data_IF_445437478688
#
_entry.id   IF_445437478688
#
_cell.length_a   1.000
_cell.length_b   1.000
_cell.length_c   1.000
_cell.angle_alpha   90.00
_cell.angle_beta   90.00
_cell.angle_gamma   90.00
#
_symmetry.space_group_name_H-M   'P 1'
#
loop_
_entity.id
_entity.type
_entity.pdbx_description
1 polymer ?
#
# COMPACT_ATOMS: atom_id res chain seq x y z
N UNK A 1 -28.40 8.00 32.40
CA UNK A 1 -28.32 6.41 32.09
C UNK A 1 -27.63 6.09 31.21
N UNK A 2 -27.22 4.90 30.56
CA UNK A 2 -26.64 4.27 29.54
C UNK A 2 -27.92 3.63 28.79
N UNK A 3 -28.02 3.64 27.43
CA UNK A 3 -28.98 2.74 26.70
C UNK A 3 -28.64 1.36 26.61
N UNK A 4 -29.87 0.77 26.82
CA UNK A 4 -29.73 -0.80 26.37
C UNK A 4 -28.66 -1.10 25.45
N UNK A 5 -28.33 -0.44 24.00
CA UNK A 5 -27.43 -0.35 23.39
C UNK A 5 -25.85 -0.37 23.60
N UNK A 6 -25.85 0.94 24.53
CA UNK A 6 -24.72 0.83 25.07
C UNK A 6 -24.28 -0.04 25.93
N UNK A 7 -25.30 -1.14 26.97
CA UNK A 7 -25.14 -1.96 27.80
C UNK A 7 -24.48 -3.17 26.60
N UNK A 8 -24.97 -3.63 25.53
CA UNK A 8 -25.07 -4.27 24.93
C UNK A 8 -23.47 -4.99 24.80
N UNK A 9 -23.48 -3.19 23.94
CA UNK A 9 -21.45 -2.91 23.28
C UNK A 9 -20.80 -3.35 24.10
N UNK A 10 -21.01 -2.84 25.57
CA UNK A 10 -19.82 -3.85 26.68
C UNK A 10 -20.21 -4.40 27.59
N UNK A 11 -20.73 -4.83 27.19
CA UNK A 11 -21.28 -6.89 27.82
C UNK A 11 -20.74 -7.98 26.89
N UNK A 12 -20.95 -7.65 25.40
CA UNK A 12 -20.48 -8.09 24.63
C UNK A 12 -20.13 -7.34 23.37
N UNK A 13 -18.71 -6.84 23.64
CA UNK A 13 -18.00 -5.85 22.61
C UNK A 13 -17.64 -6.98 21.29
N UNK A 14 -18.00 -6.31 20.58
CA UNK A 14 -17.56 -6.74 18.71
C UNK A 14 -16.21 -7.01 18.16
N UNK A 15 -15.73 -7.06 17.60
CA UNK A 15 -14.35 -7.01 17.01
C UNK A 15 -13.21 -6.52 17.95
N UNK A 16 -13.24 -6.92 19.02
CA UNK A 16 -11.90 -6.62 20.29
C UNK A 16 -10.70 -7.66 19.40
N UNK A 17 -9.83 -6.72 19.55
CA UNK A 17 -8.30 -7.56 19.18
C UNK A 17 -7.41 -6.89 18.26
N UNK A 18 -6.33 -7.71 17.88
CA UNK A 18 -5.15 -7.16 16.53
C UNK A 18 -5.62 -7.98 15.57
N UNK A 19 -5.09 -7.30 14.54
CA UNK A 19 -4.96 -8.01 13.01
C UNK A 19 -3.56 -8.32 12.53
N UNK A 20 -3.30 -9.43 12.53
CA UNK A 20 -1.38 -9.27 12.14
C UNK A 20 -1.63 -9.33 10.79
N UNK A 21 -0.42 -8.11 10.94
CA UNK A 21 -0.10 -7.47 9.60
C UNK A 21 -0.81 -6.40 8.84
N UNK A 22 -1.63 -5.27 9.87
CA UNK A 22 -2.07 -4.22 9.80
C UNK A 22 -2.26 -3.84 8.53
N UNK A 23 -2.85 -3.06 7.52
CA UNK A 23 -2.54 -2.03 7.00
C UNK A 23 -2.44 -0.71 7.13
N UNK A 24 -3.25 -0.49 8.05
CA UNK A 24 -3.09 0.69 8.72
C UNK A 24 -3.57 0.42 10.41
N UNK A 25 -2.92 1.42 11.30
CA UNK A 25 -3.16 1.30 12.60
C UNK A 25 -3.33 2.94 13.20
N UNK A 26 -3.87 2.83 14.12
CA UNK A 26 -4.39 4.31 14.29
C UNK A 26 -4.84 4.26 15.74
N UNK A 27 -3.82 5.15 16.74
CA UNK A 27 -4.06 5.26 18.26
C UNK A 27 -4.08 6.21 18.46
N UNK A 28 -5.28 6.70 19.31
CA UNK A 28 -5.61 7.98 20.14
C UNK A 28 -5.59 7.54 21.96
N UNK A 29 -5.46 8.30 22.92
CA UNK A 29 -5.28 8.62 24.12
C UNK A 29 -6.18 9.70 24.23
N UNK A 30 -7.00 10.19 25.50
CA UNK A 30 -7.01 11.26 25.85
C UNK A 30 -6.39 11.34 27.43
N UNK A 31 -5.54 12.05 27.81
CA UNK A 31 -4.72 12.23 29.20
C UNK A 31 -5.56 12.57 30.35
N UNK A 32 -6.62 13.74 29.94
CA UNK A 32 -7.79 14.06 30.93
C UNK A 32 -8.27 12.86 31.60
N UNK A 33 -8.84 11.71 30.72
CA UNK A 33 -10.08 10.78 31.40
C UNK A 33 -8.90 9.03 31.63
N UNK A 34 -7.70 9.14 30.91
CA UNK A 34 -7.20 8.10 31.06
C UNK A 34 -7.53 7.12 29.67
N UNK A 35 -8.28 7.39 28.79
CA UNK A 35 -8.75 6.24 27.82
C UNK A 35 -7.29 5.95 26.88
N UNK A 36 -7.37 5.14 26.39
CA UNK A 36 -6.34 4.84 24.95
C UNK A 36 -7.46 3.82 24.44
N UNK A 37 -7.08 4.09 22.93
CA UNK A 37 -8.04 3.14 21.63
C UNK A 37 -6.89 3.18 20.87
N UNK A 38 -6.37 1.87 20.05
CA UNK A 38 -5.87 1.61 19.64
C UNK A 38 -6.76 0.79 18.17
N UNK A 39 -6.49 1.13 16.78
CA UNK A 39 -7.47 0.74 15.92
C UNK A 39 -6.41 0.11 14.82
N UNK A 40 -7.00 -1.21 14.48
CA UNK A 40 -6.42 -2.17 13.34
C UNK A 40 -6.90 -2.71 12.33
N UNK A 41 -6.86 -2.06 11.05
CA UNK A 41 -7.50 -2.06 9.78
C UNK A 41 -7.23 -2.65 8.88
N UNK A 42 -7.74 -3.79 8.13
CA UNK A 42 -7.25 -4.72 6.53
C UNK A 42 -7.86 -3.77 5.34
N UNK A 43 -7.48 -3.95 4.57
CA UNK A 43 -8.36 -2.71 3.06
C UNK A 43 -8.27 -3.69 2.13
N UNK A 44 -9.14 -3.91 1.64
CA UNK A 44 -9.10 -4.27 0.12
C UNK A 44 -10.16 -3.83 -0.96
N UNK A 45 -9.86 -3.57 -1.82
CA UNK A 45 -10.09 -2.80 -2.95
C UNK A 45 -11.47 -2.00 -2.61
N UNK A 46 -10.38 -0.81 -1.61
CA UNK A 46 -10.63 0.73 -0.98
C UNK A 46 -12.15 0.36 -0.15
N UNK A 47 -12.02 -0.96 0.48
CA UNK A 47 -13.05 -1.17 1.70
C UNK A 47 -12.31 -1.79 2.59
N UNK A 48 -12.64 -1.65 4.19
CA UNK A 48 -12.72 -2.15 5.26
C UNK A 48 -12.92 -3.73 5.16
N UNK A 49 -11.88 -4.48 5.05
CA UNK A 49 -12.14 -6.12 4.86
C UNK A 49 -11.90 -6.35 6.08
N UNK A 50 -11.52 -6.06 7.19
CA UNK A 50 -11.61 -6.51 8.55
C UNK A 50 -11.10 -5.25 9.49
N UNK A 51 -11.94 -4.53 10.75
CA UNK A 51 -11.47 -4.60 11.46
C UNK A 51 -11.76 -4.51 13.03
N UNK A 52 -10.40 -4.27 13.47
CA UNK A 52 -10.29 -4.24 15.39
C UNK A 52 -9.90 -3.65 16.06
N UNK A 53 -10.35 -4.18 17.11
CA UNK A 53 -9.65 -2.82 17.76
C UNK A 53 -9.00 -3.22 19.48
N UNK A 54 -7.86 -2.47 20.04
CA UNK A 54 -7.69 -3.13 21.65
C UNK A 54 -7.89 -1.39 22.08
N UNK A 55 -8.83 -1.25 23.31
CA UNK A 55 -9.31 -0.02 24.01
C UNK A 55 -8.92 -0.52 25.78
N UNK A 56 -8.32 0.89 26.35
CA UNK A 56 -8.47 0.72 27.74
C UNK A 56 -9.20 1.91 28.06
N UNK A 57 -10.10 1.83 29.06
CA UNK A 57 -10.89 2.60 29.41
C UNK A 57 -11.96 2.94 29.84
N UNK A 58 -12.79 3.38 30.50
CA UNK A 58 -14.52 3.57 31.15
C UNK A 58 -15.15 2.17 29.47
N UNK A 59 -16.11 2.15 30.42
CA UNK A 59 -17.31 0.76 29.55
C UNK A 59 -17.80 2.10 28.57
N UNK A 60 -18.27 2.82 28.48
CA UNK A 60 -18.75 4.05 27.65
C UNK A 60 -17.20 4.07 26.21
N UNK A 61 -15.91 3.78 26.88
CA UNK A 61 -14.86 4.05 25.76
C UNK A 61 -15.33 2.66 25.19
N UNK A 62 -15.57 1.04 26.09
CA UNK A 62 -15.08 -0.16 24.94
C UNK A 62 -16.69 0.17 24.02
N UNK A 63 -17.54 0.10 24.76
CA UNK A 63 -19.03 0.70 23.65
C UNK A 63 -18.82 1.08 22.50
N UNK A 64 -18.41 2.53 22.93
CA UNK A 64 -17.88 2.98 21.72
C UNK A 64 -16.68 2.92 20.60
N UNK A 65 -15.82 2.07 20.88
CA UNK A 65 -15.18 1.13 20.40
C UNK A 65 -15.72 -0.15 19.30
N UNK A 66 -16.44 -0.74 20.11
CA UNK A 66 -17.67 -1.69 20.11
C UNK A 66 -18.34 -1.04 18.75
N UNK A 67 -19.31 -0.24 18.42
CA UNK A 67 -19.86 0.04 17.68
C UNK A 67 -19.37 0.74 16.54
N UNK A 68 -18.20 1.44 16.51
CA UNK A 68 -17.53 2.10 15.85
C UNK A 68 -17.11 1.30 14.79
N UNK A 69 -16.08 0.01 15.46
CA UNK A 69 -15.57 -1.16 14.27
C UNK A 69 -16.65 -1.58 13.37
N UNK A 70 -17.86 -1.74 14.02
CA UNK A 70 -18.69 -2.26 13.12
C UNK A 70 -19.80 -1.32 12.27
N UNK A 71 -19.52 0.08 12.64
CA UNK A 71 -20.04 0.62 11.65
C UNK A 71 -18.81 1.20 10.51
N UNK A 72 -18.00 0.50 10.56
CA UNK A 72 -16.59 0.71 10.03
C UNK A 72 -16.04 -0.45 8.98
N UNK A 73 -16.42 -1.45 9.59
CA UNK A 73 -16.18 -3.03 8.78
C UNK A 73 -17.15 -3.42 7.09
N UNK A 74 -16.40 -3.35 6.29
CA UNK A 74 -17.19 -3.56 5.13
C UNK A 74 -17.28 -2.43 4.48
N UNK A 75 -17.06 -0.74 5.07
CA UNK A 75 -17.31 0.55 4.50
C UNK A 75 -15.83 0.81 3.81
N UNK A 76 -16.24 1.53 2.67
CA UNK A 76 -15.53 2.68 1.64
C UNK A 76 -14.65 3.21 3.19
N UNK A 77 -13.19 3.47 2.22
CA UNK A 77 -12.25 4.43 2.92
C UNK A 77 -13.38 5.79 3.29
N UNK A 78 -14.16 6.39 2.19
CA UNK A 78 -14.60 7.66 2.16
C UNK A 78 -15.97 7.74 3.06
N UNK A 79 -16.74 6.78 2.84
CA UNK A 79 -17.68 6.09 4.10
C UNK A 79 -17.25 6.60 5.53
N UNK A 80 -15.80 5.79 5.90
CA UNK A 80 -15.62 5.60 7.34
C UNK A 80 -15.20 6.84 7.82
N UNK A 81 -14.43 7.43 7.21
CA UNK A 81 -14.21 8.98 7.22
C UNK A 81 -15.23 10.24 7.21
N UNK A 82 -16.30 9.44 7.04
CA UNK A 82 -17.53 10.45 7.44
C UNK A 82 -18.26 9.77 8.83
N UNK A 83 -17.82 8.83 9.37
CA UNK A 83 -18.35 8.66 10.60
C UNK A 83 -17.89 9.53 11.61
N UNK A 84 -18.48 10.22 12.35
CA UNK A 84 -18.32 11.27 13.33
C UNK A 84 -18.49 11.34 14.52
N UNK A 85 -18.04 11.36 15.58
CA UNK A 85 -18.27 11.32 17.02
C UNK A 85 -19.96 11.47 17.17
N UNK A 86 -20.75 12.34 16.93
CA UNK A 86 -22.43 12.47 16.53
C UNK A 86 -22.90 11.74 16.21
N UNK A 87 -22.03 10.82 15.26
CA UNK A 87 -23.18 9.52 14.38
C UNK A 87 -23.10 8.58 15.55
N UNK A 88 -21.61 8.39 16.07
CA UNK A 88 -21.55 7.10 16.54
C UNK A 88 -22.31 7.05 18.00
N UNK A 89 -22.14 8.49 18.79
CA UNK A 89 -23.03 8.28 19.75
C UNK A 89 -24.70 8.43 19.42
N UNK A 90 -25.23 8.70 18.22
CA UNK A 90 -26.19 8.77 17.86
C UNK A 90 -26.68 7.28 17.69
N UNK A 91 -25.86 6.61 16.87
CA UNK A 91 -25.45 4.95 16.64
C UNK A 91 -25.95 4.15 18.17
N UNK A 92 -25.52 4.70 19.51
CA UNK A 92 -25.89 4.08 20.76
C UNK A 92 -26.95 4.64 21.66
N UNK A 93 -28.11 4.72 20.65
CA UNK A 93 -28.85 5.45 20.97
C UNK A 93 -28.66 6.71 22.05
N UNK A 94 -27.71 7.72 22.04
CA UNK A 94 -27.07 8.52 22.92
C UNK A 94 -26.06 8.16 24.12
N UNK A 95 -25.43 9.06 24.27
CA UNK A 95 -24.67 9.20 25.34
C UNK A 95 -24.97 10.28 26.26
N UNK A 96 -24.70 9.77 27.92
CA UNK A 96 -24.52 10.85 28.57
C UNK A 96 -23.68 12.21 28.37
N UNK A 97 -24.16 13.43 29.07
CA UNK A 97 -23.01 14.19 28.65
C UNK A 97 -21.67 14.13 28.79
N UNK A 98 -21.57 13.72 29.78
CA UNK A 98 -20.19 13.56 30.60
C UNK A 98 -19.28 12.82 30.14
N UNK A 99 -19.68 11.94 29.12
CA UNK A 99 -19.21 10.61 28.19
C UNK A 99 -19.08 11.00 26.76
N UNK A 100 -19.33 12.03 26.12
CA UNK A 100 -19.57 12.39 24.67
C UNK A 100 -18.15 12.25 24.51
N UNK A 101 -17.10 12.81 25.20
CA UNK A 101 -15.58 13.12 24.54
C UNK A 101 -15.31 11.18 24.17
N UNK A 102 -15.38 10.11 24.72
CA UNK A 102 -15.18 8.52 24.70
C UNK A 102 -15.63 8.99 23.34
N UNK A 103 -17.08 8.82 22.64
CA UNK A 103 -17.33 8.36 21.42
C UNK A 103 -15.95 9.75 20.30
N UNK A 104 -15.48 11.14 20.54
CA UNK A 104 -15.05 11.28 19.99
C UNK A 104 -13.38 10.22 19.64
N UNK A 105 -13.33 9.85 20.51
CA UNK A 105 -11.68 9.13 20.72
C UNK A 105 -11.78 7.60 19.97
N UNK A 106 -13.24 7.06 19.57
CA UNK A 106 -13.28 6.12 18.68
C UNK A 106 -13.34 6.14 17.19
N UNK A 107 -14.04 7.90 16.89
CA UNK A 107 -13.70 8.01 15.47
C UNK A 107 -12.41 8.68 14.67
N UNK A 108 -11.66 9.26 15.99
CA UNK A 108 -10.44 9.79 15.62
C UNK A 108 -9.23 8.50 15.83
N UNK A 109 -9.25 7.36 16.55
CA UNK A 109 -8.48 6.49 16.00
C UNK A 109 -8.91 5.57 14.85
N UNK A 110 -10.12 5.84 14.20
CA UNK A 110 -10.42 4.99 13.40
C UNK A 110 -10.04 5.90 12.03
N UNK A 111 -9.93 7.12 12.06
CA UNK A 111 -9.64 8.06 10.80
C UNK A 111 -8.05 8.57 11.14
N UNK A 112 -7.12 8.06 12.20
CA UNK A 112 -5.92 8.24 12.24
C UNK A 112 -5.44 6.61 11.59
N UNK A 113 -6.27 5.53 11.69
CA UNK A 113 -5.77 4.20 11.11
C UNK A 113 -6.18 4.45 9.71
N UNK A 114 -6.94 5.10 8.88
CA UNK A 114 -7.00 5.12 7.73
C UNK A 114 -5.95 6.12 6.98
N UNK A 115 -5.49 7.21 7.91
CA UNK A 115 -4.30 8.12 7.73
C UNK A 115 -3.06 7.56 7.38
N UNK A 116 -2.81 6.71 8.19
CA UNK A 116 -1.40 5.47 8.35
C UNK A 116 -1.62 4.69 7.22
N UNK A 117 -2.73 4.06 6.86
CA UNK A 117 -2.74 3.50 5.65
C UNK A 117 -2.60 4.02 4.15
N UNK A 118 -3.30 5.41 4.49
CA UNK A 118 -3.14 6.13 3.08
C UNK A 118 -1.31 6.79 3.19
N UNK A 119 -0.74 6.87 4.30
CA UNK A 119 0.76 7.18 4.39
C UNK A 119 1.20 6.31 3.43
N UNK A 120 1.18 4.99 3.92
CA UNK A 120 2.21 3.89 4.08
C UNK A 120 1.94 3.53 2.71
N UNK A 121 0.59 4.17 1.76
CA UNK A 121 0.19 3.02 0.35
C UNK A 121 1.06 4.63 -0.55
N UNK A 122 1.16 5.84 0.10
CA UNK A 122 1.77 6.80 -0.74
C UNK A 122 3.20 6.48 -0.95
N UNK A 123 4.09 6.21 -0.13
CA UNK A 123 5.07 5.96 0.56
C UNK A 123 5.76 4.47 -0.44
N UNK A 124 5.24 3.66 -0.92
CA UNK A 124 4.96 2.37 -1.29
C UNK A 124 4.75 2.93 -2.80
N UNK A 125 3.89 3.66 -3.43
CA UNK A 125 4.13 4.12 -4.65
C UNK A 125 5.21 5.29 -5.42
N UNK A 126 5.96 6.02 -4.42
CA UNK A 126 7.11 6.39 -4.31
C UNK A 126 7.86 5.29 -4.57
N UNK A 127 8.67 4.67 -4.29
CA UNK A 127 9.40 3.79 -3.97
C UNK A 127 9.24 3.19 -5.24
N UNK A 128 8.18 2.45 -5.64
CA UNK A 128 7.90 1.83 -7.00
C UNK A 128 8.14 2.95 -8.03
N UNK A 129 8.33 4.59 -8.03
CA UNK A 129 8.00 5.15 -9.39
C UNK A 129 9.65 5.18 -9.11
N UNK A 130 10.43 5.44 -8.12
CA UNK A 130 12.05 5.64 -7.80
C UNK A 130 13.12 4.42 -8.54
N UNK A 131 12.52 2.93 -7.76
CA UNK A 131 12.68 2.00 -8.25
C UNK A 131 12.63 1.61 -9.88
N UNK A 132 11.43 2.29 -10.74
CA UNK A 132 11.27 2.52 -12.21
C UNK A 132 12.18 3.08 -12.56
N UNK A 133 12.49 4.62 -12.10
CA UNK A 133 13.73 5.89 -12.78
C UNK A 133 14.60 4.70 -12.40
N UNK A 134 15.08 4.29 -11.47
CA UNK A 134 17.03 3.30 -11.29
C UNK A 134 16.67 2.46 -12.18
N UNK A 135 15.54 1.66 -12.93
CA UNK A 135 15.75 0.66 -14.21
C UNK A 135 15.80 1.37 -15.46
N UNK A 136 15.24 2.59 -15.58
CA UNK A 136 15.54 3.16 -17.05
C UNK A 136 16.85 3.90 -17.08
N UNK A 137 17.48 3.93 -16.24
CA UNK A 137 19.04 5.12 -16.23
C UNK A 137 20.07 4.34 -16.33
N UNK A 138 19.78 2.42 -16.00
CA UNK A 138 21.26 1.56 -16.85
C UNK A 138 21.18 1.41 -18.06
N UNK A 139 20.59 2.40 -18.97
CA UNK A 139 21.03 1.95 -20.49
C UNK A 139 22.50 2.11 -20.19
N UNK A 140 22.96 0.71 -19.71
CA UNK A 140 24.96 1.30 -20.08
C UNK A 140 24.97 1.56 -21.65
N UNK A 141 25.83 2.39 -22.20
CA UNK A 141 26.10 2.55 -23.53
C UNK A 141 26.40 1.65 -24.30
N UNK A 142 25.84 1.08 -25.43
CA UNK A 142 26.10 0.13 -26.22
C UNK A 142 27.43 0.41 -26.51
N UNK A 143 28.44 -0.58 -27.14
CA UNK A 143 29.56 0.02 -27.87
C UNK A 143 29.62 -1.05 -28.92
N UNK A 144 30.34 -0.60 -30.25
CA UNK A 144 30.20 -1.31 -31.57
C UNK A 144 31.26 -1.86 -30.89
N UNK A 145 31.33 -3.35 -31.12
CA UNK A 145 32.48 -4.25 -30.52
C UNK A 145 33.77 -4.42 -32.03
N UNK A 146 33.57 -3.57 -33.30
CA UNK A 146 34.07 -3.90 -34.02
C UNK A 146 34.95 -2.20 -33.84
N UNK A 147 34.59 -1.60 -34.01
CA UNK A 147 35.39 -0.12 -34.05
C UNK A 147 35.06 0.51 -32.64
N UNK A 148 34.36 0.49 -31.55
CA UNK A 148 34.23 0.69 -30.02
C UNK A 148 33.72 2.29 -30.41
N UNK A 149 32.99 2.41 -30.91
CA UNK A 149 32.03 3.75 -30.98
C UNK A 149 30.64 3.29 -30.42
N UNK A 150 30.61 4.55 -29.64
CA UNK A 150 28.79 4.57 -28.93
C UNK A 150 27.55 4.36 -30.09
N UNK A 151 27.24 3.00 -29.76
CA UNK A 151 25.24 3.15 -30.64
C UNK A 151 24.47 3.86 -29.72
N UNK A 152 24.10 4.66 -30.60
CA UNK A 152 22.94 5.34 -29.97
C UNK A 152 21.47 4.59 -29.19
N UNK A 153 21.35 3.49 -30.09
CA UNK A 153 20.32 2.85 -29.74
C UNK A 153 20.21 1.24 -29.72
N UNK A 154 19.34 0.85 -28.54
CA UNK A 154 19.60 -0.38 -28.53
C UNK A 154 18.79 -1.35 -29.63
N UNK A 155 18.40 -1.04 -30.79
CA UNK A 155 17.48 -1.28 -31.98
C UNK A 155 18.49 -1.33 -33.17
N UNK A 156 19.84 -0.57 -33.46
CA UNK A 156 20.62 -0.41 -34.42
C UNK A 156 21.42 -1.29 -34.69
N UNK A 157 20.30 -1.84 -36.64
CA UNK A 157 20.68 -3.27 -37.12
C UNK A 157 22.02 -2.74 -37.88
N UNK A 158 22.75 -1.79 -38.07
CA UNK A 158 23.96 -1.18 -38.49
C UNK A 158 24.74 -0.17 -37.52
N UNK A 159 26.06 -0.32 -37.44
CA UNK A 159 26.77 0.68 -36.71
C UNK A 159 26.80 1.65 -37.75
N UNK A 160 26.38 3.19 -37.72
CA UNK A 160 26.69 4.50 -38.52
C UNK A 160 27.92 4.45 -38.92
N UNK A 161 29.10 4.35 -37.96
CA UNK A 161 30.45 4.51 -38.59
C UNK A 161 31.43 3.41 -39.53
N UNK A 162 31.41 2.48 -39.08
CA UNK A 162 31.93 0.77 -39.44
C UNK A 162 30.78 0.81 -40.58
N UNK A 163 29.72 0.85 -40.28
CA UNK A 163 28.66 0.21 -41.64
C UNK A 163 28.47 -1.54 -41.28
N UNK A 164 29.14 -2.03 -40.06
CA UNK A 164 28.65 -3.37 -40.11
C UNK A 164 27.57 -3.94 -39.64
N UNK A 165 26.95 -4.42 -40.15
CA UNK A 165 25.47 -5.12 -39.66
C UNK A 165 25.57 -5.87 -39.24
N UNK A 166 24.56 -5.83 -37.82
CA UNK A 166 24.80 -6.60 -36.63
C UNK A 166 23.17 -6.83 -35.68
N UNK A 167 23.07 -7.79 -35.43
CA UNK A 167 21.92 -8.31 -34.84
C UNK A 167 22.54 -9.10 -33.24
N UNK A 168 21.57 -8.83 -32.10
CA UNK A 168 21.92 -9.18 -30.96
C UNK A 168 21.67 -11.22 -30.98
N UNK A 169 22.78 -11.41 -30.23
CA UNK A 169 22.42 -12.94 -29.65
C UNK A 169 21.39 -13.23 -29.07
N UNK A 170 20.32 -14.03 -29.81
CA UNK A 170 19.01 -14.67 -28.51
C UNK A 170 19.63 -15.12 -27.08
N UNK A 171 20.67 -15.88 -27.11
CA UNK A 171 20.88 -16.25 -25.93
C UNK A 171 21.67 -15.68 -24.80
N UNK A 172 23.02 -14.36 -25.86
CA UNK A 172 23.55 -13.50 -24.58
C UNK A 172 23.03 -12.02 -24.57
N UNK A 173 22.23 -12.01 -25.77
CA UNK A 173 22.34 -10.46 -26.22
C UNK A 173 23.47 -9.40 -26.39
N UNK A 174 24.43 -10.13 -26.67
CA UNK A 174 25.00 -9.15 -26.91
C UNK A 174 25.17 -8.91 -28.74
N UNK A 175 25.93 -7.71 -29.25
CA UNK A 175 25.46 -7.06 -30.92
C UNK A 175 26.76 -8.34 -31.28
N UNK A 176 26.47 -9.13 -32.49
CA UNK A 176 26.87 -10.24 -33.61
C UNK A 176 27.14 -9.33 -34.72
N UNK A 177 28.10 -9.50 -35.31
CA UNK A 177 27.81 -9.38 -37.14
C UNK A 177 27.00 -10.70 -37.62
N UNK A 178 26.26 -9.26 -38.99
CA UNK A 178 25.76 -10.22 -39.85
C UNK A 178 26.30 -11.17 -40.25
N UNK A 179 27.38 -11.38 -40.58
CA UNK A 179 28.51 -12.12 -41.50
C UNK A 179 28.66 -13.91 -40.10
N UNK A 180 28.85 -13.73 -38.83
CA UNK A 180 28.96 -14.41 -38.06
C UNK A 180 28.12 -15.14 -37.62
N UNK A 181 28.15 -16.81 -38.31
CA UNK A 181 27.06 -17.93 -38.17
C UNK A 181 27.10 -18.24 -36.51
N UNK A 182 28.23 -18.48 -35.65
CA UNK A 182 28.84 -18.36 -34.13
C UNK A 182 28.68 -17.23 -33.58
N UNK A 183 28.73 -17.19 -32.66
CA UNK A 183 28.29 -15.89 -31.69
C UNK A 183 29.89 -16.14 -31.59
N UNK A 184 30.82 -15.07 -30.86
CA UNK A 184 31.88 -14.97 -30.05
C UNK A 184 31.85 -14.94 -29.08
N UNK A 185 30.67 -14.62 -28.15
CA UNK A 185 30.93 -14.63 -26.97
C UNK A 185 30.18 -15.84 -26.26
N UNK A 186 29.21 -16.19 -26.78
CA UNK A 186 28.93 -18.05 -26.06
C UNK A 186 29.20 -19.29 -27.01
N UNK A 187 29.16 -19.11 -28.19
CA UNK A 187 29.25 -20.10 -28.73
C UNK A 187 28.05 -20.96 -29.55
N UNK A 188 27.01 -20.27 -29.53
CA UNK A 188 25.35 -20.13 -30.14
C UNK A 188 25.49 -20.09 -31.38
N UNK A 189 25.24 -21.35 -32.10
CA UNK A 189 24.95 -20.90 -33.67
C UNK A 189 23.65 -19.94 -34.00
N UNK A 190 24.08 -19.05 -34.72
CA UNK A 190 23.07 -18.21 -34.67
C UNK A 190 22.31 -18.45 -36.86
N UNK A 191 21.12 -18.59 -36.40
CA UNK A 191 20.81 -19.03 -37.83
C UNK A 191 20.17 -17.38 -38.60
N UNK A 192 21.29 -16.97 -39.04
CA UNK A 192 20.93 -15.88 -39.86
C UNK A 192 20.37 -15.89 -41.09
N UNK A 193 19.45 -15.57 -41.84
CA UNK A 193 19.11 -16.17 -43.38
C UNK A 193 20.22 -15.28 -44.49
N UNK A 194 21.49 -15.72 -44.90
CA UNK A 194 21.74 -15.28 -46.15
C UNK A 194 20.49 -14.81 -47.18
N UNK A 195 20.24 -13.84 -47.75
CA UNK A 195 19.83 -13.67 -48.61
C UNK A 195 20.02 -12.42 -49.61
#
# INVERSE_FOLDING_TARGET
MYSDKVMDHFMHPRNVGEIENPDGIGEVGNPTCGDMMTFYIKVKNNRLEDVKYKTFGCGAAIAVSSIASEMARGKTLEEVKKITPRIVAKELDGLPQNKFHCSNLGAQALNEAIKDYLAKKKAKEGKRKEKITELEEKEEPLFCPYCGEELAEVDTTCCQVCKTSMFYCPQCRKPVARENNICPYCATEIKGKVA
#
